data_IF_976949015183
#
_entry.id   IF_976949015183
#
_cell.length_a   1.000
_cell.length_b   1.000
_cell.length_c   1.000
_cell.angle_alpha   90.00
_cell.angle_beta   90.00
_cell.angle_gamma   90.00
#
_symmetry.space_group_name_H-M   'P 1'
#
loop_
_entity.id
_entity.type
_entity.pdbx_description
1 polymer ?
#
# COMPACT_ATOMS: atom_id res chain seq x y z
N UNK A 1 8.87 -15.00 4.46
CA UNK A 1 7.89 -15.86 4.66
C UNK A 1 6.52 -15.38 5.59
N UNK A 2 6.88 -14.57 6.34
CA UNK A 2 5.84 -13.79 7.13
C UNK A 2 5.11 -12.68 6.14
N UNK A 3 5.67 -12.02 5.27
CA UNK A 3 5.19 -10.86 4.20
C UNK A 3 4.19 -11.86 3.16
N UNK A 4 4.73 -12.78 2.66
CA UNK A 4 3.75 -13.53 1.53
C UNK A 4 2.55 -14.02 2.19
N UNK A 5 2.66 -14.98 3.48
CA UNK A 5 1.27 -15.00 3.92
C UNK A 5 0.80 -13.80 4.11
N UNK A 6 1.03 -12.46 4.75
CA UNK A 6 0.13 -11.65 5.31
C UNK A 6 -0.37 -11.32 3.38
N UNK A 7 0.31 -11.07 2.35
CA UNK A 7 -0.20 -10.43 1.15
C UNK A 7 -1.21 -11.55 0.71
N UNK A 8 -1.01 -13.14 0.68
CA UNK A 8 -1.97 -13.89 0.21
C UNK A 8 -3.22 -13.59 1.10
N UNK A 9 -3.60 -13.76 2.21
CA UNK A 9 -4.54 -13.58 2.88
C UNK A 9 -5.63 -12.49 3.31
N UNK A 10 -4.47 -11.29 2.79
CA UNK A 10 -5.09 -10.01 2.37
C UNK A 10 -6.37 -9.87 1.29
N UNK A 11 -5.00 -10.57 -0.15
CA UNK A 11 -5.53 -10.65 -1.35
C UNK A 11 -7.01 -11.85 -1.68
N UNK A 12 -6.84 -13.02 -0.12
CA UNK A 12 -8.03 -13.68 0.07
C UNK A 12 -9.92 -12.43 0.65
N UNK A 13 -8.97 -11.96 1.48
CA UNK A 13 -10.05 -11.16 2.27
C UNK A 13 -10.76 -9.79 1.08
N UNK A 14 -9.60 -9.42 0.31
CA UNK A 14 -10.66 -8.67 -0.69
C UNK A 14 -11.26 -9.48 -1.81
N UNK A 15 -10.75 -10.92 -2.23
CA UNK A 15 -12.22 -11.17 -2.80
C UNK A 15 -13.00 -11.99 -2.31
N UNK A 16 -13.22 -11.83 -0.83
CA UNK A 16 -14.14 -12.29 -0.06
C UNK A 16 -15.11 -10.99 0.10
N UNK A 17 -14.54 -9.95 -0.32
CA UNK A 17 -15.31 -8.15 0.31
C UNK A 17 -15.07 -7.78 1.09
N UNK A 18 -14.14 -7.83 2.07
CA UNK A 18 -13.79 -7.35 3.48
C UNK A 18 -15.17 -7.80 4.17
N UNK A 19 -15.32 -8.96 4.69
CA UNK A 19 -16.68 -9.03 5.24
C UNK A 19 -16.31 -8.35 6.37
N UNK A 20 -17.48 -7.23 6.89
CA UNK A 20 -17.57 -6.83 8.18
C UNK A 20 -15.92 -5.84 8.73
N UNK A 21 -15.46 -5.22 7.50
CA UNK A 21 -14.01 -4.08 8.12
C UNK A 21 -14.48 -3.05 6.92
N UNK A 22 -13.56 -2.36 7.31
CA UNK A 22 -12.85 -1.19 6.81
C UNK A 22 -11.85 -1.68 6.01
N UNK A 23 -11.99 -1.90 4.40
CA UNK A 23 -10.57 -1.52 3.63
C UNK A 23 -10.03 -0.70 4.20
N UNK A 24 -8.56 -1.18 4.43
CA UNK A 24 -7.46 0.26 4.69
C UNK A 24 -6.65 -0.09 3.45
N UNK A 25 -7.01 0.43 2.30
CA UNK A 25 -5.91 0.89 1.52
C UNK A 25 -4.90 1.84 1.42
N UNK A 26 -3.87 1.59 1.26
CA UNK A 26 -2.37 1.40 1.37
C UNK A 26 -1.79 1.61 -0.18
N UNK A 27 -1.82 2.92 -1.18
CA UNK A 27 -1.68 3.19 -2.14
C UNK A 27 -0.41 4.05 -2.01
N UNK A 28 0.88 3.74 -3.61
CA UNK A 28 1.91 4.96 -3.81
C UNK A 28 0.97 6.00 -4.78
N UNK A 29 2.01 6.84 -4.85
CA UNK A 29 2.02 7.24 -5.92
C UNK A 29 1.91 7.01 -7.67
N UNK A 30 1.42 8.46 -8.61
CA UNK A 30 1.39 7.91 -10.38
C UNK A 30 2.75 6.87 -10.43
N UNK A 31 3.97 7.22 -10.20
CA UNK A 31 4.83 6.32 -10.51
C UNK A 31 5.23 4.87 -9.44
N UNK A 32 5.07 4.13 -10.10
CA UNK A 32 5.16 2.55 -9.80
C UNK A 32 6.40 2.47 -10.05
N UNK A 33 7.65 2.87 -9.27
CA UNK A 33 9.24 2.34 -9.05
C UNK A 33 9.24 1.46 -8.09
N UNK A 34 10.66 0.96 -8.02
CA UNK A 34 10.93 -0.30 -6.95
C UNK A 34 10.51 0.15 -6.11
N UNK A 35 10.89 1.32 -5.54
CA UNK A 35 10.66 2.67 -4.39
C UNK A 35 9.15 2.23 -3.84
N UNK A 36 8.38 2.81 -4.46
CA UNK A 36 7.26 3.28 -4.14
C UNK A 36 6.15 1.98 -4.17
N UNK A 37 6.67 0.82 -4.92
CA UNK A 37 5.78 -0.48 -4.54
C UNK A 37 6.36 -0.96 -3.31
N UNK A 38 8.11 -1.31 -2.93
CA UNK A 38 8.73 -1.35 -1.67
C UNK A 38 7.60 -0.85 -0.76
N UNK A 39 7.55 0.56 -0.55
CA UNK A 39 7.32 1.27 0.59
C UNK A 39 5.72 0.73 0.84
N UNK A 40 5.39 0.99 -0.38
CA UNK A 40 3.55 0.58 -0.10
C UNK A 40 3.10 -0.51 0.62
N UNK A 41 4.11 -1.89 -0.11
CA UNK A 41 4.03 -3.24 0.77
C UNK A 41 4.37 -3.12 2.45
N UNK A 42 5.60 -2.83 1.92
CA UNK A 42 5.95 -2.59 3.70
C UNK A 42 5.14 -1.75 4.59
N UNK A 43 4.61 -0.63 3.98
CA UNK A 43 3.98 0.18 5.39
C UNK A 43 2.86 -0.22 5.51
N UNK A 44 2.15 -0.90 4.19
CA UNK A 44 0.70 -1.88 4.30
C UNK A 44 1.19 -3.06 5.75
N UNK A 45 1.87 -3.56 5.46
CA UNK A 45 2.42 -4.79 6.77
C UNK A 45 2.76 -4.02 7.76
N UNK A 46 3.53 -3.07 7.81
CA UNK A 46 3.96 -2.40 9.05
C UNK A 46 2.19 -1.86 9.95
N UNK A 47 1.70 -1.14 9.37
CA UNK A 47 -0.06 -0.96 9.84
C UNK A 47 -0.75 -2.13 10.01
N UNK A 48 -0.56 -3.29 9.68
CA UNK A 48 -1.37 -4.16 9.77
C UNK A 48 -0.39 -5.08 11.32
N UNK A 49 0.63 -4.85 11.34
CA UNK A 49 0.78 -5.28 12.53
C UNK A 49 1.24 -4.25 13.88
N UNK A 50 1.10 -3.42 13.49
CA UNK A 50 0.90 -2.34 14.61
C UNK A 50 -0.50 -1.75 14.73
N UNK A 51 -1.65 -1.29 14.14
CA UNK A 51 -2.81 -1.08 14.37
C UNK A 51 -3.26 -2.70 14.25
N UNK A 52 -3.61 -3.02 15.84
CA UNK A 52 -4.04 -4.03 16.21
C UNK A 52 -5.76 -4.08 16.57
N UNK A 53 -6.26 -3.70 15.20
CA UNK A 53 -7.72 -3.27 15.23
C UNK A 53 -8.39 -4.75 14.39
N UNK A 54 -9.70 -5.25 14.36
CA UNK A 54 -10.20 -6.14 14.15
C UNK A 54 -10.84 -5.49 12.81
N UNK A 55 -10.93 -4.22 13.37
CA UNK A 55 -12.22 -3.37 11.98
C UNK A 55 -11.26 -3.02 11.06
N UNK A 56 -10.20 -3.14 11.15
CA UNK A 56 -9.43 -3.35 9.61
C UNK A 56 -9.03 -4.11 8.67
N UNK A 57 -9.01 -3.70 7.34
CA UNK A 57 -8.54 -4.87 6.75
C UNK A 57 -7.34 -4.33 5.58
N UNK A 58 -6.05 -4.08 6.46
CA UNK A 58 -4.95 -2.98 5.45
C UNK A 58 -3.93 -4.08 4.45
N UNK A 59 -4.70 -3.24 3.34
CA UNK A 59 -3.75 -3.82 2.21
C UNK A 59 -3.26 -3.15 1.52
N UNK A 60 -2.12 -3.29 0.74
CA UNK A 60 -1.06 -3.02 0.16
C UNK A 60 -1.67 -2.82 -1.60
N UNK A 61 -1.75 -1.77 -1.77
CA UNK A 61 -2.24 -1.36 -3.36
C UNK A 61 -1.28 -1.06 -4.43
N UNK A 62 -0.82 -1.71 -5.75
CA UNK A 62 0.18 -1.65 -6.55
C UNK A 62 -0.65 -0.43 -7.60
N UNK A 63 -0.49 0.84 -7.42
CA UNK A 63 -0.69 1.74 -8.33
C UNK A 63 -0.23 1.64 -9.64
N UNK A 64 -0.68 0.45 -10.80
CA UNK A 64 -0.18 -0.02 -11.85
C UNK A 64 -1.11 -1.03 -12.40
N UNK A 65 -1.68 -1.29 -13.24
CA UNK A 65 -2.37 -2.52 -13.92
C UNK A 65 -1.49 -4.03 -13.48
N UNK A 66 -1.99 -5.33 -13.10
CA UNK A 66 -1.11 -6.86 -13.64
C UNK A 66 -0.83 -7.07 -14.89
N UNK A 67 -1.06 -6.27 -15.91
CA UNK A 67 -0.75 -6.26 -17.32
C UNK A 67 0.05 -5.58 -17.57
N UNK A 68 0.78 -4.40 -17.01
CA UNK A 68 1.55 -3.31 -16.98
C UNK A 68 2.68 -3.82 -16.25
N UNK A 69 2.63 -4.82 -14.95
CA UNK A 69 4.00 -5.09 -14.34
C UNK A 69 4.62 -6.50 -15.42
N UNK A 70 3.61 -7.16 -16.15
CA UNK A 70 4.05 -7.95 -16.67
C UNK A 70 5.04 -7.60 -18.21
N UNK A 71 4.76 -5.97 -18.35
CA UNK A 71 5.84 -5.68 -19.27
C UNK A 71 6.80 -4.70 -18.87
N UNK A 72 7.17 -4.81 -17.84
CA UNK A 72 8.32 -4.65 -17.01
C UNK A 72 9.16 -5.59 -16.07
N UNK A 73 9.81 -6.01 -17.51
CA UNK A 73 10.58 -7.14 -16.61
C UNK A 73 11.71 -7.07 -15.46
N UNK A 74 12.26 -5.50 -15.31
CA UNK A 74 13.01 -5.61 -14.40
C UNK A 74 12.29 -5.48 -12.59
N UNK A 75 11.37 -4.97 -12.90
CA UNK A 75 10.59 -4.77 -11.80
C UNK A 75 9.90 -6.25 -11.34
N UNK A 76 9.70 -7.15 -12.26
CA UNK A 76 9.39 -8.69 -12.24
C UNK A 76 10.46 -9.18 -11.18
N UNK A 77 11.33 -8.57 -12.74
CA UNK A 77 12.90 -9.62 -11.80
C UNK A 77 13.12 -9.46 -10.42
N UNK A 78 13.06 -7.98 -10.13
CA UNK A 78 13.44 -7.68 -8.87
C UNK A 78 12.46 -8.82 -7.60
N UNK A 79 11.06 -8.13 -8.15
CA UNK A 79 10.19 -8.72 -7.19
C UNK A 79 10.23 -10.21 -6.89
N UNK A 80 10.36 -10.92 -7.70
CA UNK A 80 11.25 -12.39 -7.75
C UNK A 80 12.22 -12.88 -7.15
N UNK A 81 13.41 -11.81 -7.36
CA UNK A 81 14.72 -11.51 -6.39
C UNK A 81 14.67 -11.43 -4.44
N UNK A 82 13.28 -10.91 -4.51
CA UNK A 82 13.44 -10.67 -2.91
C UNK A 82 12.38 -11.68 -2.63
N UNK A 83 11.97 -12.95 -3.67
CA UNK A 83 11.09 -13.88 -3.10
C UNK A 83 9.31 -13.19 -2.46
N UNK A 84 9.34 -12.04 -3.44
CA UNK A 84 7.73 -11.74 -3.27
C UNK A 84 7.11 -12.72 -4.23
N UNK A 85 5.53 -12.68 -3.89
CA UNK A 85 4.70 -13.80 -4.15
C UNK A 85 4.00 -12.79 -4.83
N UNK A 86 4.40 -12.72 -5.92
CA UNK A 86 3.74 -11.56 -7.14
C UNK A 86 2.11 -11.77 -7.78
N UNK A 87 1.87 -13.38 -7.57
CA UNK A 87 0.31 -13.22 -7.45
C UNK A 87 -0.76 -13.03 -6.82
N UNK A 88 0.05 -13.23 -5.01
CA UNK A 88 -0.47 -12.45 -4.29
C UNK A 88 -0.47 -10.77 -4.07
N UNK A 89 0.23 -10.26 -5.04
CA UNK A 89 -0.21 -8.78 -4.63
C UNK A 89 -1.60 -8.42 -5.51
N UNK A 90 -2.20 -6.86 -5.18
CA UNK A 90 -3.22 -6.50 -5.19
C UNK A 90 -2.97 -5.28 -6.21
N UNK A 91 -3.24 -5.30 -7.56
CA UNK A 91 -3.15 -4.34 -8.09
C UNK A 91 -4.37 -3.46 -8.35
N UNK A 92 -3.99 -2.33 -9.13
CA UNK A 92 -5.34 -0.79 -8.99
C UNK A 92 -6.74 -1.75 -9.91
N UNK A 93 -6.31 -2.76 -10.57
CA UNK A 93 -7.08 -2.91 -11.63
C UNK A 93 -7.73 -3.95 -11.03
N UNK A 94 -7.66 -4.72 -10.12
CA UNK A 94 -8.40 -6.00 -9.23
C UNK A 94 -8.84 -5.93 -8.02
N UNK A 95 -9.51 -4.25 -7.60
CA UNK A 95 -10.08 -3.97 -6.84
C UNK A 95 -11.16 -2.89 -7.17
N UNK A 96 -12.71 -2.50 -6.92
CA UNK A 96 -13.25 -1.40 -7.03
C UNK A 96 -12.92 -0.86 -6.11
N UNK A 97 -12.26 0.20 -5.95
CA UNK A 97 -11.87 1.46 -4.70
C UNK A 97 -13.54 2.12 -4.68
N UNK A 98 -14.20 2.70 -5.59
CA UNK A 98 -15.34 3.05 -5.53
C UNK A 98 -16.32 2.34 -5.05
N UNK A 99 -16.52 0.98 -5.59
CA UNK A 99 -17.62 0.14 -4.11
C UNK A 99 -17.05 0.79 -2.96
N UNK A 100 -16.10 0.49 -1.97
CA UNK A 100 -15.90 0.57 -0.99
C UNK A 100 -16.45 2.35 -0.22
N UNK A 101 -15.68 3.20 -1.41
CA UNK A 101 -15.96 4.44 -0.94
C UNK A 101 -17.91 4.55 -0.85
N UNK A 102 -18.46 4.25 -1.96
CA UNK A 102 -19.59 4.42 -1.92
C UNK A 102 -20.37 3.80 -0.70
N UNK A 103 -20.24 3.27 -0.14
CA UNK A 103 -20.77 2.54 1.11
C UNK A 103 -19.82 2.90 2.72
N UNK A 104 -19.04 3.72 2.32
CA UNK A 104 -18.33 4.48 3.52
C UNK A 104 -17.35 4.09 4.11
N UNK A 105 -16.96 2.77 3.43
CA UNK A 105 -16.06 1.47 4.17
C UNK A 105 -14.62 1.50 3.67
N UNK A 106 -13.91 2.89 2.52
CA UNK A 106 -13.08 2.83 2.57
C UNK A 106 -12.62 3.43 3.25
N UNK A 107 -10.77 3.33 3.86
CA UNK A 107 -9.75 4.45 4.14
C UNK A 107 -8.38 4.30 3.69
N UNK A 108 -8.05 5.36 2.89
CA UNK A 108 -6.85 5.77 1.62
C UNK A 108 -5.74 5.66 2.56
N UNK A 109 -4.72 5.72 2.83
CA UNK A 109 -2.95 5.86 3.20
C UNK A 109 -2.70 6.01 1.93
N UNK A 110 -1.75 7.06 1.69
CA UNK A 110 -0.73 7.63 0.87
C UNK A 110 0.44 7.65 1.06
N UNK A 111 0.83 6.57 0.63
CA UNK A 111 2.63 6.49 0.64
C UNK A 111 3.65 6.87 -0.65
N UNK A 112 4.18 7.64 -0.11
CA UNK A 112 5.54 8.75 -0.79
C UNK A 112 4.46 9.53 -1.66
N UNK A 113 3.63 10.44 -1.85
CA UNK A 113 2.36 11.08 -2.51
C UNK A 113 1.86 11.98 -1.79
N UNK A 114 1.79 13.39 -2.84
CA UNK A 114 1.51 14.78 -1.88
C UNK A 114 -0.32 14.59 -2.23
N UNK A 115 -0.78 14.29 -3.49
CA UNK A 115 -1.68 13.81 -3.85
C UNK A 115 -2.11 12.35 -4.06
N UNK A 116 -3.60 12.26 -4.36
CA UNK A 116 -3.89 11.04 -5.09
C UNK A 116 -3.41 10.91 -6.81
N UNK A 117 -3.33 9.50 -7.01
CA UNK A 117 -3.01 9.51 -8.42
C UNK A 117 -4.51 9.77 -9.09
N UNK A 118 -4.04 10.50 -10.38
CA UNK A 118 -5.52 10.96 -11.21
C UNK A 118 -6.70 10.29 -10.97
N UNK A 119 -6.30 8.92 -11.22
CA UNK A 119 -7.31 7.59 -11.48
C UNK A 119 -8.31 7.83 -10.06
N UNK A 120 -7.86 8.28 -9.14
CA UNK A 120 -8.58 8.04 -7.88
C UNK A 120 -8.94 9.13 -7.11
N UNK A 121 -8.69 10.52 -7.75
CA UNK A 121 -8.72 11.52 -7.22
C UNK A 121 -9.97 11.74 -6.63
N UNK A 122 -11.43 11.06 -7.30
CA UNK A 122 -12.67 11.26 -6.80
C UNK A 122 -12.93 10.20 -5.41
N UNK A 123 -11.49 9.82 -4.81
CA UNK A 123 -11.52 9.09 -3.40
C UNK A 123 -10.63 10.20 -2.44
N UNK A 124 -10.91 11.43 -2.85
CA UNK A 124 -9.99 12.38 -1.73
C UNK A 124 -10.52 12.41 -0.09
N UNK A 125 -11.47 12.26 -0.34
CA UNK A 125 -12.62 11.95 0.67
C UNK A 125 -12.41 10.81 2.07
N UNK A 126 -12.02 10.27 1.38
CA UNK A 126 -11.40 8.69 1.98
C UNK A 126 -9.70 8.66 2.35
N UNK A 127 -9.13 9.80 2.34
CA UNK A 127 -7.76 9.61 2.66
C UNK A 127 -7.91 9.91 4.11
N UNK A 128 -7.54 9.38 4.95
CA UNK A 128 -7.13 9.09 6.06
C UNK A 128 -5.59 9.50 6.26
N UNK A 129 -4.54 9.38 5.67
CA UNK A 129 -3.37 9.47 6.34
C UNK A 129 -2.64 9.76 5.10
N UNK A 130 -0.94 10.40 5.04
CA UNK A 130 -0.02 10.55 4.03
C UNK A 130 0.84 9.89 5.31
N UNK A 131 1.64 9.32 4.57
CA UNK A 131 3.25 9.13 5.25
C UNK A 131 3.96 9.42 3.61
N UNK A 132 4.80 10.25 3.95
CA UNK A 132 6.21 11.02 2.74
C UNK A 132 7.22 10.54 3.26
N UNK A 133 7.93 9.69 2.79
CA UNK A 133 9.67 9.90 2.61
C UNK A 133 10.43 11.07 2.31
N UNK A 134 9.97 12.06 1.83
CA UNK A 134 10.75 13.09 1.09
C UNK A 134 9.51 14.69 1.94
N UNK A 135 9.84 15.65 2.63
CA UNK A 135 9.27 16.87 2.82
C UNK A 135 9.06 17.58 1.65
N UNK A 136 7.44 17.91 2.00
CA UNK A 136 6.16 18.11 0.90
C UNK A 136 5.35 18.85 1.02
N UNK A 137 4.98 19.51 0.50
CA UNK A 137 3.21 20.39 0.84
C UNK A 137 2.40 19.21 0.84
N UNK A 138 1.69 18.87 1.41
CA UNK A 138 0.39 18.07 2.06
C UNK A 138 -0.72 19.01 0.77
N UNK A 139 -1.71 18.33 0.16
CA UNK A 139 -2.75 19.39 -0.72
C UNK A 139 -4.00 19.03 -0.05
N UNK A 140 -3.70 18.19 1.38
CA UNK A 140 -5.19 17.73 2.21
C UNK A 140 -4.71 18.22 3.31
N UNK A 141 -5.29 19.47 4.17
CA UNK A 141 -4.97 20.17 5.33
C UNK A 141 -5.83 19.26 6.27
N UNK A 142 -6.50 18.55 6.59
CA UNK A 142 -7.23 17.71 7.17
C UNK A 142 -6.44 16.64 8.00
N UNK A 143 -5.53 16.08 6.97
CA UNK A 143 -4.84 14.80 7.56
C UNK A 143 -3.50 14.70 8.26
N UNK A 144 -3.59 14.24 9.10
CA UNK A 144 -1.88 14.17 9.73
C UNK A 144 -0.92 13.63 8.76
N UNK A 145 -0.05 14.34 8.65
CA UNK A 145 1.37 14.17 7.34
C UNK A 145 2.62 13.67 8.36
N UNK A 146 2.74 12.19 8.17
CA UNK A 146 3.53 11.73 8.88
C UNK A 146 4.85 11.66 8.01
N UNK A 147 6.18 12.50 8.40
CA UNK A 147 7.67 13.00 7.22
C UNK A 147 8.94 11.77 8.25
N UNK A 148 9.25 10.87 7.52
CA UNK A 148 10.57 10.30 8.11
C UNK A 148 11.89 10.86 7.60
N UNK A 149 12.76 11.02 8.08
CA UNK A 149 13.94 11.15 6.87
C UNK A 149 14.90 10.48 6.37
N UNK A 150 15.69 10.64 5.80
CA UNK A 150 16.25 9.77 4.59
C UNK A 150 17.09 8.03 5.57
N UNK A 151 17.69 8.74 5.98
CA UNK A 151 18.45 7.81 7.19
C UNK A 151 17.51 6.74 7.88
N UNK A 152 16.73 7.83 8.55
CA UNK A 152 15.27 6.71 9.25
C UNK A 152 14.47 5.82 8.28
N UNK A 153 14.69 5.93 6.90
CA UNK A 153 14.04 5.06 5.87
C UNK A 153 14.69 4.21 5.51
N UNK A 154 15.94 4.14 5.30
CA UNK A 154 16.79 2.72 5.73
C UNK A 154 17.17 2.28 6.70
N UNK A 155 17.23 2.62 7.50
CA UNK A 155 16.84 2.03 8.76
C UNK A 155 14.97 1.12 9.24
N UNK A 156 14.10 2.20 9.02
CA UNK A 156 12.94 1.63 9.23
C UNK A 156 12.93 0.46 8.19
N UNK A 157 13.31 0.38 6.76
CA UNK A 157 13.31 -0.41 5.58
C UNK A 157 13.92 -1.76 6.26
N UNK A 158 15.45 -1.15 6.39
CA UNK A 158 17.01 -2.47 7.36
C UNK A 158 16.00 -3.17 8.46
N UNK A 159 15.42 -2.43 9.68
CA UNK A 159 14.90 -3.09 10.63
C UNK A 159 13.74 -3.99 10.68
N UNK A 160 12.69 -3.85 9.11
CA UNK A 160 11.88 -4.13 9.07
C UNK A 160 12.28 -5.77 8.43
N UNK A 161 13.53 -5.71 7.04
CA UNK A 161 13.50 -6.33 6.61
C UNK A 161 14.50 -7.44 7.04
N UNK A 162 15.24 -7.47 8.24
CA UNK A 162 16.03 -8.38 9.50
C UNK A 162 14.74 -8.57 10.30
N UNK A 163 13.94 -8.27 10.46
CA UNK A 163 12.68 -8.73 11.38
C UNK A 163 11.70 -9.99 10.61
N UNK A 164 11.69 -9.86 9.23
CA UNK A 164 11.27 -10.62 8.36
C UNK A 164 11.67 -11.64 7.71
N UNK A 165 13.09 -11.86 7.64
CA UNK A 165 14.38 -12.59 6.86
C UNK A 165 14.52 -13.30 8.15
N UNK A 166 14.64 -12.69 9.18
CA UNK A 166 15.15 -13.56 10.52
C UNK A 166 14.22 -14.66 11.16
#
# INVERSE_FOLDING_TARGET
>A
MRLNLYLKARKDDVSAGVPGKFLHAVIGQDVSDVGSIASTIMYALYLNETIKSDQFCTVPIINMTRTDLSSHAELKWLLDSCHIDVPSLLFVDEIDLSYFDLFGCLKLVLVNGHKLPTRQEALKEAVVELFNCRKGESVYPWIETVTVDQVSQMLLVQDQWCLILG
#
